data_IF_660329080019
#
_entry.id   IF_660329080019
#
_cell.length_a   1.000
_cell.length_b   1.000
_cell.length_c   1.000
_cell.angle_alpha   90.00
_cell.angle_beta   90.00
_cell.angle_gamma   90.00
#
_symmetry.space_group_name_H-M   'P 1'
#
loop_
_entity.id
_entity.type
_entity.pdbx_description
1 polymer ?
#
# COMPACT_ATOMS: atom_id res chain seq x y z
N UNK A 1 2.19 -26.25 5.18
CA UNK A 1 2.05 -25.19 3.91
C UNK A 1 1.76 -23.79 4.28
N UNK A 2 2.59 -22.77 4.07
CA UNK A 2 2.34 -21.44 4.37
C UNK A 2 1.22 -20.98 3.07
N UNK A 3 0.36 -20.66 3.28
CA UNK A 3 -0.43 -19.86 2.46
C UNK A 3 -0.08 -18.05 2.25
N UNK A 4 0.47 -18.22 0.99
CA UNK A 4 1.09 -16.41 0.58
C UNK A 4 0.18 -15.69 0.62
N UNK A 5 -0.69 -16.10 0.14
CA UNK A 5 -2.05 -15.20 0.01
C UNK A 5 -2.65 -14.41 1.46
N UNK A 6 -2.29 -15.56 2.50
CA UNK A 6 -2.52 -15.07 4.21
C UNK A 6 -1.54 -13.78 4.61
N UNK A 7 -0.43 -14.53 3.90
CA UNK A 7 1.00 -13.66 4.61
C UNK A 7 0.75 -12.16 3.62
N UNK A 8 0.09 -12.04 2.71
CA UNK A 8 0.06 -11.25 1.66
C UNK A 8 -1.22 -10.27 2.29
N UNK A 9 -2.51 -10.65 3.20
CA UNK A 9 -3.26 -10.07 4.38
C UNK A 9 -2.71 -9.85 5.20
N UNK A 10 -2.24 -9.89 6.24
CA UNK A 10 -1.67 -9.58 6.88
C UNK A 10 -0.58 -8.57 6.77
N UNK A 11 0.18 -8.58 5.48
CA UNK A 11 1.15 -7.46 5.45
C UNK A 11 0.41 -6.21 5.17
N UNK A 12 -0.28 -6.23 3.63
CA UNK A 12 -1.15 -5.56 3.32
C UNK A 12 -2.17 -4.84 4.28
N UNK A 13 -3.02 -5.30 5.21
CA UNK A 13 -3.60 -4.93 6.39
C UNK A 13 -2.80 -4.32 7.53
N UNK A 14 -1.43 -4.31 8.05
CA UNK A 14 -0.70 -3.59 8.71
C UNK A 14 -0.20 -2.41 8.06
N UNK A 15 0.26 -2.42 6.84
CA UNK A 15 0.84 -1.47 5.88
C UNK A 15 -0.51 -0.68 6.00
N UNK A 16 -1.49 -1.16 5.82
CA UNK A 16 -2.87 0.27 5.23
C UNK A 16 -3.23 0.92 7.40
N UNK A 17 -3.29 0.11 7.93
CA UNK A 17 -3.60 0.81 9.69
C UNK A 17 -2.32 1.53 9.63
N UNK A 18 -1.02 1.37 9.32
CA UNK A 18 0.29 2.28 9.60
C UNK A 18 0.05 3.76 8.44
N UNK A 19 -0.63 3.63 7.24
CA UNK A 19 -1.32 4.08 5.91
C UNK A 19 -1.99 5.77 6.86
N UNK A 20 -3.48 4.78 7.62
CA UNK A 20 -4.49 5.31 7.96
C UNK A 20 -3.83 6.95 9.44
N UNK A 21 -2.70 5.66 9.72
CA UNK A 21 -2.14 6.30 11.35
C UNK A 21 -1.47 7.40 10.99
N UNK A 22 -0.77 7.32 9.43
CA UNK A 22 0.56 8.40 9.39
C UNK A 22 -0.73 9.33 8.58
N UNK A 23 -1.63 9.13 7.80
CA UNK A 23 -2.54 10.38 7.59
C UNK A 23 -3.17 11.13 8.68
N UNK A 24 -3.43 10.49 9.47
CA UNK A 24 -3.94 10.87 10.76
C UNK A 24 -3.18 12.44 11.38
N UNK A 25 -2.03 11.39 11.39
CA UNK A 25 -0.75 12.26 12.43
C UNK A 25 -0.36 13.66 11.55
N UNK A 26 -0.22 12.96 10.08
CA UNK A 26 -0.06 14.32 9.16
C UNK A 26 -1.13 14.63 8.25
N UNK A 27 -1.48 15.69 9.38
CA UNK A 27 -2.92 16.85 8.16
C UNK A 27 -2.10 17.79 7.02
N UNK A 28 -1.74 17.00 5.98
CA UNK A 28 -1.92 17.70 4.93
C UNK A 28 -2.18 18.64 4.68
N UNK A 29 -2.51 19.48 5.52
CA UNK A 29 -2.95 21.19 5.62
C UNK A 29 -1.64 22.10 4.66
N UNK A 30 -2.10 22.57 3.82
CA UNK A 30 -2.03 24.27 3.14
C UNK A 30 -0.79 24.44 2.30
N UNK A 31 0.01 23.68 1.58
CA UNK A 31 1.42 24.18 0.98
C UNK A 31 1.49 23.23 -0.20
N UNK A 32 1.35 22.10 -0.77
CA UNK A 32 1.50 21.25 -2.06
C UNK A 32 0.32 20.41 -2.31
N UNK A 33 -0.64 20.91 -3.12
CA UNK A 33 -1.57 20.22 -3.59
C UNK A 33 -1.19 18.93 -4.33
N UNK A 34 -0.16 18.49 -4.49
CA UNK A 34 0.52 17.71 -5.66
C UNK A 34 0.80 16.88 -4.55
N UNK A 35 1.41 16.66 -3.61
CA UNK A 35 1.86 16.09 -2.67
C UNK A 35 0.63 15.06 -1.67
N UNK A 36 0.03 16.08 -1.49
CA UNK A 36 -1.72 15.35 -1.13
C UNK A 36 -2.31 14.58 -1.78
N UNK A 37 -2.51 14.93 -3.37
CA UNK A 37 -3.01 14.24 -4.33
C UNK A 37 -2.46 13.10 -4.71
N UNK A 38 -1.01 12.66 -4.22
CA UNK A 38 -0.14 11.73 -4.62
C UNK A 38 -0.23 10.84 -3.32
N UNK A 39 -0.42 11.27 -2.18
CA UNK A 39 -0.59 10.40 -1.01
C UNK A 39 -2.10 10.01 -1.02
N UNK A 40 -3.31 10.87 -1.77
CA UNK A 40 -4.51 9.79 -1.35
C UNK A 40 -4.94 9.05 -2.94
N UNK A 41 -4.10 9.13 -3.99
CA UNK A 41 -3.92 8.57 -4.70
C UNK A 41 -3.51 6.83 -4.35
N UNK A 42 -2.39 7.02 -3.72
CA UNK A 42 -1.95 6.14 -2.72
C UNK A 42 -2.62 5.48 -1.87
N UNK A 43 -3.40 6.18 -1.17
CA UNK A 43 -4.66 5.55 -0.15
C UNK A 43 -5.97 4.49 -1.12
N UNK A 44 -6.03 5.69 -1.91
CA UNK A 44 -6.86 4.91 -2.93
C UNK A 44 -6.77 3.51 -3.16
N UNK A 45 -5.59 3.71 -4.05
CA UNK A 45 -5.05 2.11 -4.53
C UNK A 45 -4.88 1.28 -3.28
N UNK A 46 -4.26 1.33 -2.38
CA UNK A 46 -4.39 0.86 -1.18
C UNK A 46 -5.24 -0.05 -0.78
N UNK A 47 -6.63 1.07 -0.40
CA UNK A 47 -7.67 0.78 -0.23
C UNK A 47 -8.76 -0.73 -0.93
N UNK A 48 -8.24 -0.49 -2.47
CA UNK A 48 -8.73 -1.11 -3.45
C UNK A 48 -7.97 -2.12 -3.57
N UNK A 49 -6.41 -2.52 -3.48
CA UNK A 49 -5.67 -3.93 -3.31
C UNK A 49 -6.10 -4.44 -2.11
N UNK A 50 -6.42 -3.99 -0.60
CA UNK A 50 -7.40 -4.41 0.13
C UNK A 50 -8.42 -5.06 0.22
N UNK A 51 -9.48 -4.49 -0.81
CA UNK A 51 -10.81 -5.01 -0.52
C UNK A 51 -10.59 -6.18 -1.58
N UNK A 52 -9.75 -5.93 -2.70
CA UNK A 52 -9.74 -7.08 -3.73
C UNK A 52 -8.99 -8.61 -2.91
N UNK A 53 -7.94 -8.14 -2.01
CA UNK A 53 -7.48 -9.10 -1.33
C UNK A 53 -8.50 -9.97 -0.11
N UNK A 54 -9.26 -9.16 0.35
CA UNK A 54 -10.38 -9.54 1.27
C UNK A 54 -11.29 -10.54 0.51
N UNK A 55 -11.95 -9.93 -0.73
CA UNK A 55 -12.90 -10.49 -1.62
C UNK A 55 -12.06 -11.92 -1.94
N UNK A 56 -10.86 -12.05 -2.45
CA UNK A 56 -10.44 -13.67 -2.25
C UNK A 56 -10.09 -14.40 -1.33
N UNK A 57 -9.55 -13.70 -0.22
CA UNK A 57 -9.60 -14.29 0.98
C UNK A 57 -10.80 -15.40 1.80
N UNK A 58 -11.95 -14.60 1.63
CA UNK A 58 -13.09 -14.51 2.02
C UNK A 58 -14.10 -15.56 1.32
N UNK A 59 -13.74 -15.72 -0.73
CA UNK A 59 -14.07 -16.14 -1.48
C UNK A 59 -15.56 -15.77 -1.99
N UNK A 60 -15.54 -14.43 -2.06
CA UNK A 60 -16.80 -13.58 -2.11
C UNK A 60 -16.63 -13.43 -3.62
N UNK A 61 -15.41 -13.01 -4.07
CA UNK A 61 -15.02 -13.58 -5.70
C UNK A 61 -14.72 -14.64 -6.34
N UNK A 62 -14.79 -15.37 -7.31
CA UNK A 62 -13.79 -16.47 -7.91
C UNK A 62 -12.41 -16.01 -7.70
N UNK A 63 -11.53 -16.25 -7.24
CA UNK A 63 -10.02 -16.74 -7.18
C UNK A 63 -9.19 -16.64 -8.06
N UNK A 64 -10.29 -15.75 -9.34
CA UNK A 64 -9.50 -15.57 -10.73
C UNK A 64 -7.88 -14.91 -10.73
N UNK A 65 -7.27 -15.37 -11.82
CA UNK A 65 -5.96 -14.92 -12.04
C UNK A 65 -6.09 -13.41 -12.24
N UNK A 66 -7.26 -13.04 -12.98
CA UNK A 66 -7.43 -11.31 -13.31
C UNK A 66 -7.69 -10.82 -11.79
N UNK A 67 -8.35 -11.13 -10.98
CA UNK A 67 -8.34 -10.29 -9.79
C UNK A 67 -7.37 -10.37 -9.21
N UNK A 68 -6.31 -11.60 -8.73
CA UNK A 68 -5.20 -11.43 -8.22
C UNK A 68 -4.00 -10.62 -9.26
N UNK A 69 -4.13 -10.59 -10.18
CA UNK A 69 -3.37 -9.56 -11.08
C UNK A 69 -3.65 -8.30 -10.93
N UNK A 70 -4.87 -7.92 -10.61
CA UNK A 70 -5.69 -6.44 -10.25
C UNK A 70 -5.37 -5.99 -8.61
N UNK A 71 -5.32 -7.03 -7.84
CA UNK A 71 -4.56 -6.56 -6.52
C UNK A 71 -3.16 -6.43 -6.87
N UNK A 72 -2.30 -7.03 -7.20
CA UNK A 72 -0.73 -6.97 -7.22
C UNK A 72 -0.64 -5.41 -7.67
N UNK A 73 -1.12 -4.69 -9.46
CA UNK A 73 -1.33 -3.72 -9.83
C UNK A 73 -1.40 -2.90 -8.44
N UNK A 74 -2.72 -2.91 -8.13
CA UNK A 74 -2.85 -1.79 -7.21
C UNK A 74 -1.97 -1.66 -5.66
N UNK A 75 -1.70 -2.70 -5.81
CA UNK A 75 -0.95 -2.96 -4.50
C UNK A 75 0.84 -1.99 -5.01
N UNK A 76 0.87 -2.06 -5.30
CA UNK A 76 2.23 -1.35 -6.33
C UNK A 76 1.80 -0.27 -6.73
N UNK A 77 0.95 -0.04 -7.35
CA UNK A 77 0.28 1.71 -7.66
C UNK A 77 0.18 2.45 -6.36
N UNK A 78 0.15 1.68 -5.24
CA UNK A 78 -0.04 2.22 -3.87
C UNK A 78 1.57 2.47 -3.68
N UNK A 79 2.54 1.50 -3.58
CA UNK A 79 3.46 1.76 -3.56
C UNK A 79 4.15 3.07 -3.95
N UNK A 80 4.23 2.98 -5.04
CA UNK A 80 4.96 4.63 -6.05
C UNK A 80 4.43 5.65 -6.05
N UNK A 81 2.92 5.58 -5.68
CA UNK A 81 2.03 6.70 -5.01
C UNK A 81 2.74 7.55 -3.77
N UNK A 82 2.84 7.26 -2.52
CA UNK A 82 3.37 6.85 -1.62
C UNK A 82 4.75 7.46 -1.51
N UNK A 83 5.51 6.65 -2.10
CA UNK A 83 6.95 7.08 -2.28
C UNK A 83 7.24 7.85 -2.40
N UNK A 84 6.78 8.11 -4.18
CA UNK A 84 6.58 9.54 -5.16
C UNK A 84 6.34 10.37 -4.08
N UNK A 85 5.05 10.85 -3.59
CA UNK A 85 4.98 12.03 -2.54
C UNK A 85 5.63 12.26 -1.36
N UNK A 86 6.16 11.34 -0.77
CA UNK A 86 6.92 11.56 0.55
C UNK A 86 8.26 11.83 -0.17
N UNK A 87 8.71 11.15 -1.53
CA UNK A 87 9.93 11.67 -2.10
C UNK A 87 10.02 13.42 -2.51
N UNK A 88 9.03 13.77 -3.20
CA UNK A 88 8.73 15.29 -3.22
C UNK A 88 8.51 16.46 -2.33
N UNK A 89 7.77 15.82 -1.19
CA UNK A 89 7.92 16.42 0.21
C UNK A 89 9.48 16.87 0.76
N UNK A 90 10.34 15.53 0.59
CA UNK A 90 11.69 15.78 1.41
C UNK A 90 12.56 16.18 0.41
N UNK A 91 12.09 16.62 -0.66
CA UNK A 91 12.92 17.47 -1.95
C UNK A 91 12.74 19.00 -1.68
N UNK A 92 10.96 19.01 -1.17
CA UNK A 92 10.78 20.63 -1.31
C UNK A 92 10.78 21.27 0.41
N UNK A 93 10.52 20.29 1.07
CA UNK A 93 10.37 20.81 2.56
C UNK A 93 11.82 21.17 3.47
N UNK A 94 12.65 22.41 3.01
CA UNK A 94 13.52 22.76 4.14
C UNK A 94 13.58 22.35 5.64
N UNK A 95 12.10 22.42 5.97
CA UNK A 95 11.68 22.49 7.38
C UNK A 95 11.87 20.29 7.45
N UNK A 96 12.17 20.04 8.56
CA UNK A 96 11.84 18.82 8.88
C UNK A 96 10.34 18.29 9.17
N UNK A 97 10.20 17.27 8.17
CA UNK A 97 9.18 16.70 8.59
C UNK A 97 8.76 15.67 9.72
N UNK A 98 8.04 15.62 10.22
CA UNK A 98 7.28 14.97 11.24
C UNK A 98 8.17 13.73 10.81
N UNK A 99 9.50 12.94 11.57
CA UNK A 99 10.12 11.74 10.95
C UNK A 99 9.43 10.79 11.44
N UNK A 100 7.99 10.70 12.56
CA UNK A 100 7.41 9.82 12.51
C UNK A 100 6.57 9.44 11.61
N UNK A 101 5.41 10.33 11.01
CA UNK A 101 4.71 10.05 10.10
C UNK A 101 5.28 9.41 8.75
N UNK A 102 6.20 10.10 8.71
CA UNK A 102 7.25 9.89 7.57
C UNK A 102 7.89 8.39 7.12
N UNK A 103 8.33 8.11 8.25
CA UNK A 103 8.89 6.45 8.36
C UNK A 103 7.36 5.80 8.36
N UNK A 104 5.93 5.95 9.11
CA UNK A 104 5.27 5.00 8.62
C UNK A 104 4.20 5.27 7.70
N UNK A 105 4.67 6.35 6.15
CA UNK A 105 4.12 5.96 5.22
C UNK A 105 4.94 5.22 4.06
N UNK A 106 6.44 5.35 4.55
CA UNK A 106 7.41 4.50 3.94
C UNK A 106 7.11 3.04 4.34
N UNK A 107 6.78 3.00 5.58
CA UNK A 107 6.70 1.42 6.32
C UNK A 107 5.26 0.53 5.59
N UNK A 108 4.22 1.79 5.38
CA UNK A 108 3.18 1.48 4.87
C UNK A 108 3.17 1.30 3.07
N UNK A 109 4.10 1.76 2.76
CA UNK A 109 4.55 0.96 0.73
C UNK A 109 5.36 0.25 1.06
N UNK A 110 6.50 -0.06 1.95
CA UNK A 110 7.23 -1.15 1.94
C UNK A 110 5.79 -2.86 1.83
N UNK A 111 5.68 -2.39 3.06
CA UNK A 111 4.41 -3.51 3.64
C UNK A 111 3.20 -3.77 2.25
N UNK A 112 2.66 -2.85 1.30
CA UNK A 112 2.10 -2.76 -0.06
C UNK A 112 3.01 -3.76 -1.01
N UNK A 113 4.06 -3.35 -0.88
CA UNK A 113 5.23 -4.15 -2.38
C UNK A 113 5.30 -5.36 -1.66
N UNK A 114 5.88 -5.37 -0.51
CA UNK A 114 5.97 -7.03 0.11
C UNK A 114 4.31 -7.81 -0.39
N UNK A 115 3.42 -7.36 0.36
CA UNK A 115 2.02 -7.42 -0.13
C UNK A 115 2.33 -8.24 -1.57
N UNK A 116 2.43 -7.61 -2.59
CA UNK A 116 2.20 -7.10 -3.90
C UNK A 116 3.04 -8.55 -3.94
N UNK A 117 4.64 -8.32 -3.88
CA UNK A 117 5.35 -9.85 -3.98
C UNK A 117 4.72 -11.43 -3.98
N UNK A 118 4.40 -11.47 -2.36
CA UNK A 118 3.84 -12.71 -2.13
C UNK A 118 2.65 -13.08 -2.77
N UNK A 119 1.71 -11.90 -2.66
CA UNK A 119 0.48 -12.59 -4.04
C UNK A 119 0.80 -12.60 -5.71
N UNK A 120 2.32 -12.38 -6.01
CA UNK A 120 2.91 -12.38 -7.46
C UNK A 120 3.25 -14.07 -7.00
N UNK A 121 4.10 -14.16 -6.34
CA UNK A 121 4.56 -15.72 -6.02
C UNK A 121 3.66 -16.84 -6.17
N UNK A 122 2.23 -16.12 -5.04
CA UNK A 122 0.99 -17.42 -5.45
C UNK A 122 0.77 -17.45 -6.77
N UNK A 123 0.50 -16.17 -7.53
CA UNK A 123 -0.14 -16.16 -8.99
C UNK A 123 0.97 -17.37 -10.01
N UNK A 124 2.62 -16.84 -9.43
CA UNK A 124 3.26 -17.89 -9.95
C UNK A 124 3.53 -19.74 -9.75
N UNK A 125 2.77 -19.74 -9.07
CA UNK A 125 2.66 -21.07 -8.39
C UNK A 125 3.88 -21.84 -7.53
N UNK A 126 4.64 -21.19 -6.76
CA UNK A 126 5.87 -20.93 -5.67
C UNK A 126 5.17 -21.68 -4.77
N UNK A 127 5.41 -22.48 -4.62
CA UNK A 127 5.03 -23.59 -3.25
C UNK A 127 6.34 -23.13 -2.09
N UNK A 128 5.97 -23.05 -1.04
CA UNK A 128 6.62 -23.09 0.27
C UNK A 128 6.07 -24.14 1.67
#
# INVERSE_FOLDING_TARGET
MVDWTRLSLALLGIGFELDVLAIAIYRFTGSDGAIEAMNICGFICYTVALLLLLMIVFGVTPASRAAKIAKICFSFAACAFVIIGVAIFAARVNSKPDPYAMTLLVTSAIMALLSGIFCLLTVAGCRC
#
